data_IF_454471830253
#
_entry.id   IF_454471830253
#
_cell.length_a   1.000
_cell.length_b   1.000
_cell.length_c   1.000
_cell.angle_alpha   90.00
_cell.angle_beta   90.00
_cell.angle_gamma   90.00
#
_symmetry.space_group_name_H-M   'P 1'
#
loop_
_entity.id
_entity.type
_entity.pdbx_description
1 polymer ?
#
# COMPACT_ATOMS: atom_id res chain seq x y z
N UNK A 1 28.79 8.82 10.98
CA UNK A 1 27.39 9.31 10.12
C UNK A 1 27.90 8.99 8.42
N UNK A 2 27.09 8.06 7.80
CA UNK A 2 27.23 8.24 6.84
C UNK A 2 25.82 8.63 5.40
N UNK A 3 27.03 9.56 4.95
CA UNK A 3 25.82 10.34 4.33
C UNK A 3 25.16 9.82 2.82
N UNK A 4 25.90 8.55 2.58
CA UNK A 4 25.40 7.82 1.26
C UNK A 4 23.82 7.04 1.74
N UNK A 5 24.17 6.74 2.99
CA UNK A 5 22.47 5.98 3.51
C UNK A 5 22.00 6.85 3.79
N UNK A 6 21.66 8.06 3.82
CA UNK A 6 20.60 9.19 3.61
C UNK A 6 20.17 9.58 2.73
N UNK A 7 20.89 9.57 1.96
CA UNK A 7 20.51 9.93 0.12
C UNK A 7 19.98 8.62 -0.21
N UNK A 8 20.34 7.62 0.11
CA UNK A 8 19.85 6.17 -0.80
C UNK A 8 18.38 6.23 0.33
N UNK A 9 17.84 6.16 1.80
CA UNK A 9 17.11 6.24 2.63
C UNK A 9 15.60 7.31 2.04
N UNK A 10 16.28 8.37 1.51
CA UNK A 10 15.66 9.22 1.41
C UNK A 10 15.05 9.26 0.12
N UNK A 11 15.99 9.45 -1.20
CA UNK A 11 15.74 9.15 -2.43
C UNK A 11 15.09 8.62 -2.96
N UNK A 12 15.76 7.13 -2.67
CA UNK A 12 15.94 5.86 -3.27
C UNK A 12 14.98 4.67 -3.29
N UNK A 13 14.96 4.92 -1.50
CA UNK A 13 14.30 3.18 -0.53
C UNK A 13 12.60 3.99 -1.18
N UNK A 14 11.95 5.24 -1.08
CA UNK A 14 10.64 4.95 -1.59
C UNK A 14 10.14 4.26 -3.20
N UNK A 15 11.06 4.49 -3.79
CA UNK A 15 10.97 3.92 -4.99
C UNK A 15 10.67 2.67 -5.26
N UNK A 16 11.46 2.29 -4.36
CA UNK A 16 11.87 0.26 -4.10
C UNK A 16 10.77 -0.27 -3.10
N UNK A 17 9.96 0.89 -2.51
CA UNK A 17 9.00 0.24 -1.52
C UNK A 17 7.80 0.00 -2.11
N UNK A 18 8.01 -1.34 -1.76
CA UNK A 18 6.57 -2.40 -2.11
C UNK A 18 5.17 -1.50 -1.11
N UNK A 19 3.68 -1.19 -1.47
CA UNK A 19 3.08 -0.98 -0.95
C UNK A 19 1.97 -1.74 -0.59
N UNK A 20 2.06 -2.33 0.53
CA UNK A 20 0.62 -3.41 0.21
C UNK A 20 -0.20 -3.17 0.88
N UNK A 21 -1.71 -3.59 0.16
CA UNK A 21 -2.60 -3.52 0.17
C UNK A 21 -3.53 -4.78 0.90
N UNK A 22 -4.74 -5.19 1.72
CA UNK A 22 -5.37 -5.89 2.04
C UNK A 22 -6.57 -5.59 2.90
N UNK A 23 -7.87 -6.46 2.77
CA UNK A 23 -8.97 -6.53 3.57
C UNK A 23 -8.55 -6.95 5.12
N UNK A 24 -9.75 -6.20 6.05
CA UNK A 24 -9.49 -6.94 7.29
C UNK A 24 -9.51 -8.40 7.29
N UNK A 25 -10.17 -8.85 7.08
CA UNK A 25 -10.09 -10.67 6.72
C UNK A 25 -9.50 -11.20 6.11
N UNK A 26 -8.27 -10.81 5.29
CA UNK A 26 -7.08 -11.26 4.83
C UNK A 26 -7.53 -11.84 3.75
N UNK A 27 -9.24 -11.82 2.96
CA UNK A 27 -9.68 -12.60 2.04
C UNK A 27 -8.73 -11.44 0.52
N UNK A 28 -8.51 -10.71 0.63
CA UNK A 28 -8.14 -10.05 -0.55
C UNK A 28 -6.80 -9.26 0.10
N UNK A 29 -5.81 -9.16 -0.66
CA UNK A 29 -4.00 -8.67 -0.67
C UNK A 29 -3.20 -8.60 -1.82
N UNK A 30 -2.48 -7.72 -2.36
CA UNK A 30 -2.14 -7.27 -3.12
C UNK A 30 -0.70 -6.04 -2.88
N UNK A 31 0.11 -6.06 -3.71
CA UNK A 31 1.13 -5.04 -3.66
C UNK A 31 1.06 -4.11 -5.01
N UNK A 32 1.43 -2.75 -4.57
CA UNK A 32 2.05 -1.69 -5.40
C UNK A 32 3.43 -1.75 -5.70
N UNK A 33 4.11 -1.72 -7.00
CA UNK A 33 5.50 -1.55 -7.14
C UNK A 33 5.73 -0.34 -7.85
N UNK A 34 5.61 0.24 -7.98
CA UNK A 34 6.26 1.80 -8.83
C UNK A 34 7.05 1.52 -9.63
N UNK A 35 8.22 0.81 -9.52
CA UNK A 35 9.18 0.22 -10.37
C UNK A 35 8.71 -0.94 -11.98
N UNK A 36 7.92 -1.55 -11.54
CA UNK A 36 7.32 -3.08 -11.67
C UNK A 36 5.79 -2.39 -12.71
N UNK A 37 5.35 -1.40 -12.62
CA UNK A 37 4.65 -0.90 -13.45
C UNK A 37 3.26 -1.57 -12.68
N UNK A 38 3.07 -2.15 -11.30
CA UNK A 38 2.04 -2.58 -10.86
C UNK A 38 1.54 -0.89 -9.78
N UNK A 39 0.65 -0.24 -10.51
CA UNK A 39 -0.08 0.66 -10.19
C UNK A 39 -1.42 0.51 -9.29
N UNK A 40 -1.85 1.21 -8.21
CA UNK A 40 -2.63 1.86 -7.00
C UNK A 40 -3.98 1.49 -8.01
N UNK A 41 -4.46 1.48 -9.33
CA UNK A 41 -5.22 1.80 -10.24
C UNK A 41 -5.91 0.10 -10.70
N UNK A 42 -4.45 -0.46 -11.08
CA UNK A 42 -4.81 -2.23 -11.02
C UNK A 42 -5.35 -3.10 -9.58
N UNK A 43 -4.76 -2.54 -8.69
CA UNK A 43 -5.24 -2.67 -7.19
C UNK A 43 -6.58 -2.79 -7.02
N UNK A 44 -7.20 -1.19 -7.32
CA UNK A 44 -8.34 -0.87 -7.31
C UNK A 44 -9.10 -1.80 -8.05
N UNK A 45 -8.67 -1.70 -9.57
CA UNK A 45 -10.25 -2.64 -10.00
C UNK A 45 -10.14 -4.02 -9.55
N UNK A 46 -8.97 -4.91 -9.25
CA UNK A 46 -9.02 -5.90 -8.46
C UNK A 46 -9.80 -6.06 -7.40
N UNK A 47 -9.87 -5.12 -6.82
CA UNK A 47 -10.94 -5.18 -5.27
C UNK A 47 -11.78 -4.75 -5.91
N UNK A 48 -12.58 -4.19 -6.76
CA UNK A 48 -13.76 -3.93 -7.00
C UNK A 48 -14.58 -4.99 -7.59
N UNK A 49 -13.78 -5.96 -8.47
CA UNK A 49 -14.07 -7.25 -8.78
C UNK A 49 -14.39 -7.82 -7.35
N UNK A 50 -13.38 -8.09 -6.71
CA UNK A 50 -13.38 -8.93 -5.55
C UNK A 50 -14.73 -8.75 -4.51
N UNK A 51 -14.68 -7.43 -4.45
CA UNK A 51 -16.03 -6.87 -3.45
C UNK A 51 -17.53 -7.29 -3.85
N UNK A 52 -17.84 -7.41 -5.58
CA UNK A 52 -18.42 -8.47 -6.00
C UNK A 52 -19.00 -9.88 -5.25
N UNK A 53 -17.87 -10.49 -5.17
CA UNK A 53 -17.91 -11.89 -5.25
C UNK A 53 -18.00 -12.01 -3.13
N UNK A 54 -17.12 -11.24 -2.61
CA UNK A 54 -17.25 -10.95 -0.94
C UNK A 54 -17.78 -9.70 -0.68
N UNK A 55 -19.28 -9.14 -0.37
CA UNK A 55 -20.40 -8.22 0.13
C UNK A 55 -19.60 -8.09 1.66
N UNK A 56 -19.42 -8.99 2.74
CA UNK A 56 -18.79 -8.76 3.39
C UNK A 56 -17.39 -8.23 3.70
N UNK A 57 -16.61 -8.30 2.59
CA UNK A 57 -15.29 -7.64 2.65
C UNK A 57 -15.20 -6.61 1.98
N UNK A 58 -15.46 -4.95 2.14
CA UNK A 58 -15.72 -4.00 1.45
C UNK A 58 -15.10 -2.51 1.16
N UNK A 59 -13.74 -3.21 2.61
CA UNK A 59 -12.94 -1.99 2.56
C UNK A 59 -11.67 -2.76 2.27
N UNK A 60 -11.05 -1.39 1.87
CA UNK A 60 -9.36 -1.57 1.59
C UNK A 60 -8.46 -1.00 2.56
N UNK A 61 -7.48 -1.89 3.04
CA UNK A 61 -6.58 -1.27 4.03
C UNK A 61 -5.09 -0.80 3.26
N UNK A 62 -4.62 -0.35 3.80
CA UNK A 62 -2.75 0.44 3.58
C UNK A 62 -2.40 -0.64 5.21
N UNK A 63 -1.04 -1.18 4.46
CA UNK A 63 -0.67 -2.39 5.21
C UNK A 63 0.89 -1.28 5.92
N UNK A 64 1.17 -0.08 5.20
CA UNK A 64 2.60 0.99 5.11
C UNK A 64 2.13 1.80 5.85
N UNK A 65 3.30 2.49 6.43
CA UNK A 65 2.87 3.38 7.02
C UNK A 65 3.38 4.82 6.18
N UNK A 66 2.96 5.65 6.26
CA UNK A 66 3.17 7.50 5.57
C UNK A 66 3.83 7.73 6.50
N UNK A 67 4.91 8.28 5.42
CA UNK A 67 6.59 8.44 6.00
C UNK A 67 6.56 10.41 5.77
N UNK A 68 5.86 11.09 7.05
CA UNK A 68 5.68 12.58 7.15
C UNK A 68 6.85 13.42 6.30
N UNK A 69 8.10 12.99 6.58
CA UNK A 69 9.64 13.44 6.49
C UNK A 69 9.43 13.91 4.75
N UNK A 70 8.93 12.72 4.15
CA UNK A 70 8.97 13.08 2.30
C UNK A 70 7.80 14.45 1.72
N UNK A 71 8.08 15.66 2.76
CA UNK A 71 7.15 16.70 2.12
C UNK A 71 7.11 16.60 1.18
N UNK A 72 8.02 16.13 -0.49
CA UNK A 72 8.09 16.41 -1.84
C UNK A 72 6.73 15.46 -2.31
N UNK A 73 6.45 14.00 -1.65
CA UNK A 73 5.11 13.56 -1.48
C UNK A 73 4.11 13.97 -1.16
N UNK A 74 3.53 15.34 -0.28
CA UNK A 74 2.63 15.40 0.06
C UNK A 74 1.49 16.00 -0.57
N UNK A 75 1.83 16.24 -1.89
CA UNK A 75 1.03 16.59 -3.09
C UNK A 75 0.37 15.58 -3.45
N UNK A 76 1.28 14.18 -3.81
CA UNK A 76 0.62 12.88 -3.94
C UNK A 76 -0.40 12.54 -3.06
N UNK A 77 0.00 12.89 -1.81
CA UNK A 77 -0.81 12.21 -0.18
C UNK A 77 -2.22 12.81 -0.52
N UNK A 78 -2.22 14.01 -0.92
CA UNK A 78 -3.43 14.94 -0.51
C UNK A 78 -4.15 14.31 -2.11
N UNK A 79 -3.55 14.05 -3.07
CA UNK A 79 -4.44 14.30 -4.76
C UNK A 79 -4.73 12.59 -4.93
N UNK A 80 -3.86 11.87 -4.57
CA UNK A 80 -4.05 10.35 -4.87
C UNK A 80 -5.15 9.62 -3.81
N UNK A 81 -6.05 8.71 -4.32
CA UNK A 81 -6.89 8.23 -3.58
C UNK A 81 -6.58 6.82 -2.35
N UNK A 82 -4.92 6.34 -2.99
CA UNK A 82 -4.51 5.46 -1.80
C UNK A 82 -4.37 5.72 -0.24
N UNK A 83 -3.89 6.90 -0.31
CA UNK A 83 -3.56 7.80 0.77
C UNK A 83 -4.47 7.88 1.56
N UNK A 84 -5.62 8.35 1.55
CA UNK A 84 -6.91 8.30 1.82
C UNK A 84 -7.55 6.89 2.41
N UNK A 85 -7.08 5.52 2.19
CA UNK A 85 -7.18 4.38 2.79
C UNK A 85 -7.03 4.22 4.46
N UNK A 86 -7.61 3.58 4.84
CA UNK A 86 -7.30 3.40 6.72
C UNK A 86 -6.12 2.64 6.35
N UNK A 87 -5.35 2.99 7.56
CA UNK A 87 -4.24 1.91 8.05
C UNK A 87 -4.93 0.83 8.70
N UNK A 88 -4.06 -0.23 8.84
CA UNK A 88 -4.47 -1.89 9.28
C UNK A 88 -2.98 -2.13 9.55
N UNK A 89 -2.52 -2.45 10.51
CA UNK A 89 -1.46 -3.23 10.93
C UNK A 89 -1.24 -4.65 10.29
N UNK A 90 -0.16 -4.95 9.62
CA UNK A 90 -0.13 -6.23 8.72
C UNK A 90 0.04 -7.43 9.87
N UNK A 91 0.40 -7.10 11.07
CA UNK A 91 0.17 -8.17 12.27
C UNK A 91 -1.17 -8.41 12.57
N UNK A 92 -1.98 -7.56 12.39
CA UNK A 92 -3.40 -7.52 12.86
C UNK A 92 -4.47 -8.66 11.86
N UNK A 93 -4.00 -8.82 10.76
CA UNK A 93 -4.36 -9.57 9.19
C UNK A 93 -4.47 -10.73 9.69
N UNK A 94 -5.47 -12.26 9.89
CA UNK A 94 -5.64 -13.48 9.79
C UNK A 94 -4.45 -13.68 8.59
N UNK A 95 -3.62 -14.36 8.59
CA UNK A 95 -2.35 -14.99 7.96
C UNK A 95 -3.61 -16.10 7.36
N UNK A 96 -3.74 -15.92 6.50
CA UNK A 96 -4.43 -17.02 5.50
C UNK A 96 -3.34 -17.47 4.22
N UNK A 97 -2.70 -18.50 5.14
CA UNK A 97 -1.37 -19.33 4.73
C UNK A 97 -2.70 -20.01 3.40
N UNK A 98 -2.72 -19.80 2.26
CA UNK A 98 -3.14 -20.39 1.07
C UNK A 98 -2.21 -20.22 0.08
N UNK A 99 -0.52 -20.62 -0.02
CA UNK A 99 0.18 -20.97 -1.12
C UNK A 99 0.95 -22.37 -0.24
#
# INVERSE_FOLDING_TARGET
>A
MQPLKFLFQTFIEPFCTTLDYATASGGFRDDEIPLMARNYDGIERRFMSYKQEHPNDTVLYRLYRINPIMFWEWGDMVTKPKYRLPYLNPKDIPMNTSQ
#
